data_IF_132658528070
#
_entry.id   IF_132658528070
#
_cell.length_a   1.000
_cell.length_b   1.000
_cell.length_c   1.000
_cell.angle_alpha   90.00
_cell.angle_beta   90.00
_cell.angle_gamma   90.00
#
_symmetry.space_group_name_H-M   'P 1'
#
loop_
_entity.id
_entity.type
_entity.pdbx_description
1 polymer ?
#
# COMPACT_ATOMS: atom_id res chain seq x y z
N UNK A 1 -13.01 7.37 -7.62
CA UNK A 1 -11.96 6.72 -8.13
C UNK A 1 -10.82 6.64 -7.17
N UNK A 2 -11.03 7.16 -5.59
CA UNK A 2 -10.72 6.61 -4.42
C UNK A 2 -10.97 5.41 -3.15
N UNK A 3 -12.72 5.00 -4.29
CA UNK A 3 -13.13 4.02 -3.81
C UNK A 3 -12.92 2.93 -4.69
N UNK A 4 -12.30 2.84 -5.74
CA UNK A 4 -11.73 1.51 -6.72
C UNK A 4 -10.29 1.52 -6.42
N UNK A 5 -9.42 2.39 -5.58
CA UNK A 5 -8.45 2.00 -5.06
C UNK A 5 -8.50 1.47 -4.33
N UNK A 6 -9.74 1.50 -3.21
CA UNK A 6 -9.76 0.78 -1.64
C UNK A 6 -10.29 -0.67 -2.15
N UNK A 7 -11.48 -0.69 -3.35
CA UNK A 7 -11.73 -2.05 -3.39
C UNK A 7 -11.04 -3.16 -4.35
N UNK A 8 -10.32 -2.81 -4.93
CA UNK A 8 -9.00 -3.28 -5.46
C UNK A 8 -7.74 -4.10 -4.02
N UNK A 9 -7.16 -2.58 -3.35
CA UNK A 9 -6.26 -2.78 -2.36
C UNK A 9 -7.40 -3.98 -1.15
N UNK A 10 -8.44 -3.55 -1.01
CA UNK A 10 -9.27 -4.78 -0.10
C UNK A 10 -9.39 -6.10 -0.95
N UNK A 11 -9.88 -6.32 -2.36
CA UNK A 11 -9.29 -7.49 -2.61
C UNK A 11 -8.26 -8.09 -3.14
N UNK A 12 -7.56 -7.90 -3.02
CA UNK A 12 -5.77 -8.12 -3.24
C UNK A 12 -5.92 -8.90 -1.63
N UNK A 13 -5.77 -7.89 -0.64
CA UNK A 13 -5.80 -8.44 0.94
C UNK A 13 -6.52 -9.85 0.90
N UNK A 14 -8.15 -9.27 0.46
CA UNK A 14 -8.76 -10.19 0.76
C UNK A 14 -8.27 -11.91 -0.21
N UNK A 15 -8.02 -11.73 -1.16
CA UNK A 15 -7.51 -12.66 -1.87
C UNK A 15 -6.09 -13.56 -1.34
N UNK A 16 -5.40 -12.78 -0.65
CA UNK A 16 -4.07 -13.18 -0.04
C UNK A 16 -4.50 -13.64 1.37
N UNK A 17 -5.31 -13.35 1.62
CA UNK A 17 -6.19 -14.09 3.25
C UNK A 17 -6.97 -15.36 2.79
N UNK A 18 -7.49 -15.58 1.73
CA UNK A 18 -8.01 -16.57 1.28
C UNK A 18 -7.21 -17.26 0.72
N UNK A 19 -5.92 -16.94 0.06
CA UNK A 19 -4.89 -18.14 0.00
C UNK A 19 -4.68 -18.58 0.54
N UNK A 20 -4.04 -17.71 2.01
CA UNK A 20 -3.49 -18.36 2.96
C UNK A 20 -4.12 -19.58 4.39
N UNK A 21 -5.33 -18.64 3.75
CA UNK A 21 -6.50 -19.71 4.46
C UNK A 21 -6.92 -21.28 3.68
N UNK A 22 -6.74 -21.29 2.32
CA UNK A 22 -6.77 -22.12 1.81
C UNK A 22 -5.51 -23.09 1.90
N UNK A 23 -4.65 -22.36 1.82
CA UNK A 23 -2.89 -23.60 2.54
C UNK A 23 -3.21 -23.60 3.69
N UNK A 24 -4.16 -23.28 5.21
CA UNK A 24 -4.24 -23.74 6.01
C UNK A 24 -5.11 -24.65 6.09
N UNK A 25 -6.48 -24.90 5.23
CA UNK A 25 -6.88 -25.67 5.20
C UNK A 25 -6.36 -26.95 4.87
N UNK A 26 -5.27 -27.42 4.11
CA UNK A 26 -4.44 -28.42 3.25
C UNK A 26 -4.11 -28.75 4.52
N UNK A 27 -3.35 -28.58 5.74
CA UNK A 27 -2.44 -28.21 6.66
C UNK A 27 -3.31 -29.76 7.38
N UNK A 28 -4.74 -29.60 7.51
CA UNK A 28 -5.59 -30.70 8.38
C UNK A 28 -5.41 -32.56 7.47
N UNK A 29 -4.75 -32.48 6.24
CA UNK A 29 -4.62 -33.83 5.55
C UNK A 29 -3.24 -34.43 5.61
N UNK A 30 -2.21 -35.10 6.83
CA UNK A 30 -1.37 -35.36 6.46
C UNK A 30 -0.68 -36.20 5.28
N UNK A 31 0.33 -36.05 4.72
CA UNK A 31 1.65 -36.59 4.78
C UNK A 31 2.42 -35.81 4.17
N UNK A 32 2.60 -34.45 3.71
CA UNK A 32 3.38 -33.47 2.62
C UNK A 32 4.08 -32.29 4.08
N UNK A 33 4.52 -32.56 5.18
CA UNK A 33 4.91 -31.20 6.35
C UNK A 33 5.71 -30.46 5.28
N UNK A 34 6.74 -30.73 4.62
CA UNK A 34 8.10 -30.50 3.59
C UNK A 34 7.24 -29.47 2.73
N UNK A 35 6.36 -29.96 1.98
CA UNK A 35 5.62 -29.09 0.58
C UNK A 35 5.17 -27.80 1.34
N UNK A 36 4.27 -28.46 1.99
CA UNK A 36 3.63 -27.10 2.52
C UNK A 36 3.94 -25.57 3.51
N UNK A 37 5.36 -26.68 3.92
CA UNK A 37 6.15 -25.21 4.19
C UNK A 37 6.96 -24.26 3.31
N UNK A 38 7.06 -24.71 2.12
CA UNK A 38 7.75 -24.17 1.01
C UNK A 38 6.89 -23.80 0.60
N UNK A 39 5.75 -24.01 0.60
CA UNK A 39 4.20 -23.16 -0.11
C UNK A 39 4.45 -21.79 0.76
N UNK A 40 4.39 -22.08 2.00
CA UNK A 40 3.66 -20.97 2.64
C UNK A 40 4.78 -19.80 2.51
N UNK A 41 6.23 -20.36 2.51
CA UNK A 41 7.30 -19.28 2.64
C UNK A 41 7.03 -18.71 1.03
N UNK A 42 6.60 -19.04 0.15
CA UNK A 42 6.48 -18.60 -1.28
C UNK A 42 5.95 -17.37 -1.02
N UNK A 43 4.28 -17.86 -0.75
CA UNK A 43 3.24 -16.87 -0.36
C UNK A 43 3.12 -15.70 0.33
N UNK A 44 4.28 -16.09 1.67
CA UNK A 44 4.89 -14.84 2.71
C UNK A 44 5.47 -13.69 1.61
N UNK A 45 6.45 -14.12 0.76
CA UNK A 45 7.37 -13.89 -0.14
C UNK A 45 6.90 -12.99 -0.93
N UNK A 46 5.53 -13.47 -1.74
CA UNK A 46 5.11 -13.23 -2.82
C UNK A 46 3.79 -11.66 -2.10
N UNK A 47 3.89 -11.64 -1.52
CA UNK A 47 2.63 -10.82 -0.17
C UNK A 47 3.56 -9.46 0.23
N UNK A 48 4.74 -10.01 0.84
CA UNK A 48 6.11 -8.83 1.04
C UNK A 48 6.40 -7.97 -0.83
N UNK A 49 6.41 -8.39 -1.39
CA UNK A 49 6.62 -7.76 -2.63
C UNK A 49 5.70 -7.12 -2.90
N UNK A 50 4.55 -7.57 -3.26
CA UNK A 50 3.34 -7.21 -3.86
C UNK A 50 3.36 -5.79 -2.89
N UNK A 51 3.00 -5.66 -1.26
CA UNK A 51 2.85 -4.74 -0.76
C UNK A 51 4.17 -3.94 -1.02
N UNK A 52 5.70 -3.70 -1.08
CA UNK A 52 6.23 -3.35 -1.44
C UNK A 52 6.07 -2.50 -2.86
N UNK A 53 5.53 -3.21 -3.85
CA UNK A 53 5.19 -2.48 -4.98
C UNK A 53 4.24 -1.35 -4.94
N UNK A 54 3.29 -1.30 -4.28
CA UNK A 54 1.89 -0.76 -3.46
C UNK A 54 2.52 0.73 -2.50
N UNK A 55 3.25 0.37 -1.58
CA UNK A 55 3.90 1.50 -1.26
C UNK A 55 5.00 2.50 -1.74
N UNK A 56 5.52 1.87 -2.41
CA UNK A 56 6.63 2.28 -3.80
C UNK A 56 5.68 3.51 -4.77
N UNK A 57 4.83 2.59 -5.31
CA UNK A 57 4.03 3.46 -6.32
C UNK A 57 2.99 4.61 -4.92
N UNK A 58 2.98 4.69 -4.19
CA UNK A 58 1.43 5.58 -3.34
C UNK A 58 3.15 6.69 -2.81
N UNK A 59 4.00 6.35 -2.72
CA UNK A 59 5.34 7.51 -2.13
C UNK A 59 5.36 7.81 -3.75
N UNK A 60 5.85 7.82 -5.08
CA UNK A 60 5.70 8.02 -5.91
C UNK A 60 4.61 9.37 -6.90
N UNK A 61 3.61 8.95 -6.25
CA UNK A 61 2.58 9.86 -6.89
C UNK A 61 2.57 10.65 -5.49
N UNK A 62 2.93 10.74 -4.03
CA UNK A 62 2.98 11.64 -3.22
C UNK A 62 4.12 12.73 -4.09
N UNK A 63 5.27 11.87 -4.15
CA UNK A 63 6.27 12.96 -4.62
C UNK A 63 5.66 13.79 -5.78
N UNK A 64 5.76 13.40 -6.80
CA UNK A 64 4.48 14.10 -7.47
C UNK A 64 3.28 15.32 -7.72
N UNK A 65 2.42 14.86 -6.45
CA UNK A 65 1.68 15.39 -6.01
C UNK A 65 2.73 16.73 -5.64
N UNK A 66 3.63 16.68 -5.24
CA UNK A 66 4.07 17.85 -3.49
C UNK A 66 4.95 18.42 -4.79
N UNK A 67 5.70 17.73 -5.98
CA UNK A 67 5.78 18.89 -7.19
C UNK A 67 5.53 19.19 -8.09
N UNK A 68 3.90 18.89 -8.26
CA UNK A 68 3.08 19.43 -8.80
C UNK A 68 2.40 20.92 -7.99
N UNK A 69 2.51 20.63 -7.01
CA UNK A 69 1.90 21.84 -5.74
C UNK A 69 3.10 22.94 -6.26
N UNK A 70 4.19 22.43 -6.01
CA UNK A 70 5.16 23.30 -6.39
C UNK A 70 5.63 24.59 -7.36
N UNK A 71 5.36 23.39 -8.58
CA UNK A 71 5.15 24.32 -9.73
C UNK A 71 4.00 25.33 -10.07
N UNK A 72 2.60 24.84 -9.15
CA UNK A 72 1.79 25.53 -9.77
C UNK A 72 2.08 26.89 -8.55
N UNK A 73 2.45 26.86 -7.66
CA UNK A 73 2.94 27.85 -6.82
C UNK A 73 3.71 28.72 -7.31
N UNK A 74 5.18 28.43 -8.27
CA UNK A 74 5.86 29.51 -8.93
C UNK A 74 5.10 29.85 -10.40
N UNK A 75 4.05 29.55 -10.43
CA UNK A 75 3.37 29.40 -12.20
C UNK A 75 2.68 31.10 -11.82
N UNK A 76 2.37 31.46 -12.69
CA UNK A 76 1.69 32.96 -12.38
C UNK A 76 0.34 32.67 -12.74
N UNK A 77 -0.27 31.55 -12.25
CA UNK A 77 -1.89 30.99 -12.35
C UNK A 77 -2.84 32.51 -12.34
N UNK A 78 -2.75 33.85 -11.41
CA UNK A 78 -3.19 34.89 -11.86
C UNK A 78 -3.60 35.46 -13.42
N UNK A 79 -2.55 35.13 -14.18
CA UNK A 79 -2.98 35.65 -15.53
C UNK A 79 -3.26 34.68 -16.25
N UNK A 80 -3.60 33.54 -16.35
CA UNK A 80 -4.86 32.47 -17.01
C UNK A 80 -5.70 32.49 -17.61
N UNK A 81 -6.55 32.14 -18.45
CA UNK A 81 -7.99 32.32 -18.45
C UNK A 81 -8.89 31.49 -17.24
N UNK A 82 -9.18 32.43 -17.55
CA UNK A 82 -10.92 31.88 -16.05
C UNK A 82 -10.96 30.63 -15.90
N UNK A 83 -10.81 29.47 -17.01
CA UNK A 83 -11.56 28.77 -17.33
C UNK A 83 -10.15 27.43 -16.51
N UNK A 84 -9.22 27.57 -17.14
CA UNK A 84 -7.74 27.27 -16.88
C UNK A 84 -7.48 27.59 -15.22
N UNK A 85 -7.46 28.71 -14.49
CA UNK A 85 -7.90 28.70 -13.47
C UNK A 85 -8.71 28.30 -12.63
N UNK A 86 -9.55 27.45 -12.78
CA UNK A 86 -10.53 26.74 -12.23
C UNK A 86 -9.89 25.36 -12.26
N UNK A 87 -9.07 25.01 -14.07
CA UNK A 87 -8.77 24.22 -13.46
C UNK A 87 -7.64 23.32 -12.57
N UNK A 88 -6.47 24.52 -12.45
CA UNK A 88 -5.20 24.33 -11.89
C UNK A 88 -5.85 25.16 -10.27
N UNK A 89 -7.16 25.33 -9.96
CA UNK A 89 -7.48 25.11 -8.38
C UNK A 89 -7.99 24.25 -8.22
N UNK A 90 -8.44 23.16 -8.85
CA UNK A 90 -8.89 22.14 -8.84
C UNK A 90 -8.25 21.24 -8.26
N UNK A 91 -6.67 21.27 -9.48
CA UNK A 91 -5.58 20.37 -9.43
C UNK A 91 -4.92 20.76 -8.16
N UNK A 92 -4.90 21.96 -7.86
CA UNK A 92 -4.06 21.77 -6.58
C UNK A 92 -4.56 21.31 -5.12
N UNK A 93 -6.14 21.31 -5.33
CA UNK A 93 -6.93 21.07 -3.97
C UNK A 93 -6.33 19.51 -3.85
N UNK A 94 -6.72 18.88 -5.17
CA UNK A 94 -6.13 17.25 -5.26
C UNK A 94 -4.80 17.04 -4.67
N UNK A 95 -4.31 17.62 -5.42
CA UNK A 95 -2.56 17.55 -4.53
C UNK A 95 -2.26 17.63 -3.22
N UNK A 96 -3.36 18.68 -2.81
CA UNK A 96 -3.12 18.90 -1.48
C UNK A 96 -3.89 18.00 -0.43
N UNK A 97 -5.23 17.41 -1.16
CA UNK A 97 -5.57 16.23 -0.48
C UNK A 97 -4.78 14.93 -0.12
N UNK A 98 -3.90 14.97 0.96
CA UNK A 98 -3.42 13.81 1.57
C UNK A 98 -4.18 12.27 0.91
N UNK A 99 -3.36 11.76 -0.07
CA UNK A 99 -3.80 10.15 -0.27
C UNK A 99 -4.31 9.78 1.32
N UNK A 100 -3.91 10.04 2.22
CA UNK A 100 -4.35 9.02 3.35
C UNK A 100 -5.61 9.80 4.01
N UNK A 101 -6.14 11.19 3.66
CA UNK A 101 -7.56 11.19 4.12
C UNK A 101 -8.89 11.03 3.02
N UNK A 102 -8.17 10.70 2.19
CA UNK A 102 -8.73 10.09 0.57
C UNK A 102 -9.31 8.57 0.96
N UNK A 103 -8.12 7.87 1.85
CA UNK A 103 -8.67 6.78 2.12
C UNK A 103 -9.21 5.79 2.88
N UNK A 104 -9.45 6.85 4.07
CA UNK A 104 -10.36 6.41 5.09
C UNK A 104 -9.28 5.51 6.05
N UNK A 105 -7.97 4.97 5.93
CA UNK A 105 -7.06 4.57 6.20
C UNK A 105 -6.04 4.78 7.61
N UNK A 106 -6.30 4.60 8.75
CA UNK A 106 -5.18 5.68 9.78
C UNK A 106 -3.95 4.93 9.45
N UNK A 107 -3.24 4.07 8.45
CA UNK A 107 -1.81 4.45 7.97
C UNK A 107 -1.69 4.71 6.62
N UNK A 108 -0.51 5.12 6.89
CA UNK A 108 -0.15 6.18 5.51
C UNK A 108 0.85 4.88 4.77
N UNK A 109 0.22 4.55 3.54
CA UNK A 109 1.09 3.58 2.29
C UNK A 109 2.42 4.68 1.95
N UNK A 110 3.13 4.58 2.87
CA UNK A 110 4.69 4.86 2.37
C UNK A 110 5.74 4.10 3.16
N UNK A 111 6.88 4.38 2.03
CA UNK A 111 7.93 3.09 2.54
C UNK A 111 8.57 3.11 4.12
N UNK A 112 8.22 4.03 4.71
CA UNK A 112 8.54 4.26 6.25
C UNK A 112 7.83 3.16 7.09
N UNK A 113 6.59 3.10 6.82
CA UNK A 113 5.50 2.33 7.18
C UNK A 113 5.70 1.00 6.89
N UNK A 114 6.22 0.43 5.91
CA UNK A 114 6.59 -0.60 5.32
C UNK A 114 7.62 -1.24 6.21
N UNK A 115 8.65 -0.05 6.56
CA UNK A 115 9.81 -0.32 6.77
C UNK A 115 9.39 -1.32 8.59
N UNK A 116 8.24 0.01 9.26
CA UNK A 116 7.89 -0.42 10.33
C UNK A 116 7.30 -1.92 10.75
N UNK A 117 6.37 -2.30 9.53
CA UNK A 117 5.67 -3.28 9.33
C UNK A 117 6.43 -4.47 10.23
N UNK A 118 7.91 -4.61 8.78
CA UNK A 118 8.92 -5.40 8.97
C UNK A 118 9.38 -5.85 9.85
N UNK A 119 9.46 -4.46 10.28
CA UNK A 119 10.52 -4.66 11.87
C UNK A 119 9.48 -5.25 13.25
N UNK A 120 8.35 -5.07 12.51
CA UNK A 120 6.85 -5.72 13.54
C UNK A 120 7.06 -7.36 13.34
N UNK A 121 7.48 -7.39 12.06
CA UNK A 121 6.80 -8.96 12.14
C UNK A 121 8.27 -9.69 12.19
N UNK A 122 9.30 -8.78 12.04
CA UNK A 122 10.93 -9.73 12.24
C UNK A 122 10.46 -9.56 13.84
N UNK A 123 10.13 -8.35 15.07
CA UNK A 123 9.85 -8.83 16.28
C UNK A 123 9.53 -10.10 16.87
N UNK A 124 8.41 -10.02 16.13
CA UNK A 124 7.08 -10.93 16.41
C UNK A 124 8.18 -12.41 16.45
N UNK A 125 8.89 -12.71 15.18
CA UNK A 125 8.88 -13.78 14.57
C UNK A 125 10.19 -14.50 15.41
N UNK A 126 10.84 -13.38 15.67
CA UNK A 126 12.06 -13.36 16.93
C UNK A 126 11.33 -13.83 18.38
N UNK A 127 10.78 -13.22 18.69
CA UNK A 127 10.38 -13.29 20.35
C UNK A 127 9.23 -14.97 20.03
N UNK A 128 8.95 -15.59 19.41
CA UNK A 128 7.93 -16.76 18.69
C UNK A 128 9.47 -17.62 19.15
N UNK A 129 10.27 -17.28 18.08
CA UNK A 129 11.49 -18.69 17.97
C UNK A 129 12.50 -18.62 19.01
N UNK A 130 12.49 -18.10 19.97
CA UNK A 130 12.79 -17.61 21.40
C UNK A 130 11.79 -18.56 22.91
N UNK A 131 10.77 -18.44 22.42
CA UNK A 131 9.70 -18.86 23.33
C UNK A 131 9.60 -20.65 22.66
N UNK A 132 10.11 -21.10 21.36
CA UNK A 132 9.94 -22.93 21.26
C UNK A 132 11.19 -22.95 21.38
#
# INVERSE_FOLDING_TARGET
>A
MAAAQFEITANMFNDIFENILVERNLMIGEEDAGIVQYLFNIDLACAIFQRFIFDYLSERINDCNSHLQTVIYDSPWYHFSPKMRKDILMMLKQSQCDQFVLTGYTFPFNLQTFSLILQKIYSIFTVLHDMM
#
